data_IF_268679816069
#
_entry.id   IF_268679816069
#
_cell.length_a   1.000
_cell.length_b   1.000
_cell.length_c   1.000
_cell.angle_alpha   90.00
_cell.angle_beta   90.00
_cell.angle_gamma   90.00
#
_symmetry.space_group_name_H-M   'P 1'
#
loop_
_entity.id
_entity.type
_entity.pdbx_description
1 polymer ?
#
# COMPACT_ATOMS: atom_id res chain seq x y z
N UNK A 1 26.95 22.76 0.32
CA UNK A 1 26.41 22.17 1.09
C UNK A 1 24.85 22.54 1.56
N UNK A 2 24.07 22.26 0.43
CA UNK A 2 22.25 22.86 0.63
C UNK A 2 21.83 21.32 1.38
N UNK A 3 20.91 21.07 2.16
CA UNK A 3 20.48 20.26 3.44
C UNK A 3 19.57 19.62 2.15
N UNK A 4 19.05 18.49 2.50
CA UNK A 4 18.12 17.67 1.91
C UNK A 4 16.74 18.74 2.54
N UNK A 5 15.65 18.83 1.51
CA UNK A 5 14.24 18.89 2.18
C UNK A 5 13.53 17.81 3.22
N UNK A 6 13.18 17.68 4.14
CA UNK A 6 12.50 16.85 5.05
C UNK A 6 11.20 16.44 4.69
N UNK A 7 10.94 15.86 3.74
CA UNK A 7 9.80 15.54 3.35
C UNK A 7 8.69 13.65 4.30
N UNK A 8 8.73 14.41 5.66
CA UNK A 8 7.75 13.54 6.73
C UNK A 8 6.62 13.30 6.52
N UNK A 9 6.22 12.39 6.60
CA UNK A 9 4.55 11.61 6.45
C UNK A 9 3.42 12.73 7.62
N UNK A 10 4.24 13.38 8.14
CA UNK A 10 3.17 14.00 9.00
C UNK A 10 2.69 15.18 8.48
N UNK A 11 2.79 16.36 7.27
CA UNK A 11 2.73 17.19 6.43
C UNK A 11 1.21 17.03 5.39
N UNK A 12 1.16 15.49 5.08
CA UNK A 12 -0.01 15.09 4.27
C UNK A 12 -1.13 14.78 5.62
N UNK A 13 -0.40 14.49 6.17
CA UNK A 13 -2.06 14.08 7.53
C UNK A 13 -2.68 15.23 7.94
N UNK A 14 -1.75 16.62 8.07
CA UNK A 14 -2.05 18.01 8.24
C UNK A 14 -3.66 18.62 7.52
N UNK A 15 -3.43 18.07 6.25
CA UNK A 15 -4.40 19.09 5.58
C UNK A 15 -5.43 17.88 5.26
N UNK A 16 -5.40 16.86 5.95
CA UNK A 16 -7.31 16.63 6.13
C UNK A 16 -7.95 17.08 7.33
N UNK A 17 -7.45 17.27 8.44
CA UNK A 17 -7.79 17.84 10.23
C UNK A 17 -7.98 19.80 9.76
N UNK A 18 -7.98 19.99 8.57
CA UNK A 18 -7.57 21.42 8.12
C UNK A 18 -9.36 22.17 8.02
N UNK A 19 -10.61 20.87 8.10
CA UNK A 19 -12.04 20.76 7.65
C UNK A 19 -12.43 21.71 8.48
N UNK A 20 -13.10 23.08 8.44
CA UNK A 20 -13.99 23.51 9.41
C UNK A 20 -14.69 22.80 9.83
N UNK A 21 -15.18 22.48 11.60
CA UNK A 21 -16.03 22.10 12.10
C UNK A 21 -17.27 22.07 11.25
N UNK A 22 -18.21 22.89 10.89
CA UNK A 22 -19.94 22.56 9.63
C UNK A 22 -19.55 21.57 8.87
N UNK A 23 -18.42 21.33 8.18
CA UNK A 23 -18.40 20.57 6.78
C UNK A 23 -18.02 18.75 7.18
N UNK A 24 -17.46 18.81 8.78
CA UNK A 24 -17.21 17.32 9.20
C UNK A 24 -18.79 17.06 9.43
N UNK A 25 -19.60 18.36 10.30
CA UNK A 25 -20.80 17.78 10.60
C UNK A 25 -21.78 17.69 9.46
N UNK A 26 -21.45 17.91 8.21
CA UNK A 26 -22.31 17.70 7.18
C UNK A 26 -22.33 16.43 6.75
N UNK A 27 -21.12 16.13 6.79
CA UNK A 27 -20.06 14.96 5.99
C UNK A 27 -20.83 13.46 6.94
N UNK A 28 -20.79 13.88 8.15
CA UNK A 28 -21.34 12.56 9.25
C UNK A 28 -23.06 12.76 9.03
N UNK A 29 -23.34 13.79 9.07
CA UNK A 29 -24.87 13.53 8.86
C UNK A 29 -25.34 13.13 7.65
N UNK A 30 -24.55 13.18 6.66
CA UNK A 30 -24.83 12.37 5.12
C UNK A 30 -24.58 10.93 5.35
N UNK A 31 -23.74 10.30 6.00
CA UNK A 31 -23.39 8.77 5.94
C UNK A 31 -24.59 8.95 6.88
N UNK A 32 -25.15 9.00 8.08
CA UNK A 32 -26.07 8.31 8.96
C UNK A 32 -27.15 8.29 7.93
N UNK A 33 -27.82 8.65 6.98
CA UNK A 33 -29.60 8.96 6.32
C UNK A 33 -29.37 7.77 4.92
N UNK A 34 -28.35 6.89 4.94
CA UNK A 34 -28.14 6.16 4.16
C UNK A 34 -28.15 4.32 4.49
N UNK A 35 -28.21 4.08 6.27
CA UNK A 35 -28.52 3.11 6.73
C UNK A 35 -29.88 2.54 7.47
N UNK A 36 -30.63 1.30 6.73
CA UNK A 36 -31.78 0.78 7.22
C UNK A 36 -31.80 0.80 8.69
N UNK A 37 -32.50 0.69 9.51
CA UNK A 37 -32.87 0.57 10.46
C UNK A 37 -33.07 -0.85 11.01
N UNK A 38 -32.52 -1.57 11.73
CA UNK A 38 -32.53 -3.02 11.55
C UNK A 38 -32.47 -2.89 13.23
N UNK A 39 -33.85 -3.59 13.36
CA UNK A 39 -34.22 -3.57 14.71
C UNK A 39 -33.63 -4.02 15.18
N UNK A 40 -32.71 -3.75 16.84
CA UNK A 40 -31.89 -4.16 18.00
C UNK A 40 -32.59 -4.57 18.95
N UNK A 41 -32.65 -6.16 19.76
CA UNK A 41 -32.49 -5.52 21.25
C UNK A 41 -31.64 -4.39 22.07
N UNK A 42 -32.27 -3.99 23.18
CA UNK A 42 -31.87 -3.04 23.77
C UNK A 42 -30.35 -3.34 24.58
N UNK A 43 -29.43 -3.61 23.99
CA UNK A 43 -28.17 -3.51 24.37
C UNK A 43 -27.43 -2.67 25.42
N UNK A 44 -27.30 -2.10 26.01
CA UNK A 44 -26.21 -0.75 26.41
C UNK A 44 -25.56 -0.49 25.42
N UNK A 45 -24.56 0.83 25.38
CA UNK A 45 -23.79 1.07 24.40
C UNK A 45 -22.91 0.36 24.66
N UNK A 46 -22.08 -0.35 25.67
CA UNK A 46 -21.31 -0.90 26.00
C UNK A 46 -21.07 -2.51 25.18
N UNK A 47 -22.49 -3.00 25.23
CA UNK A 47 -22.84 -4.35 24.34
C UNK A 47 -23.22 -4.09 23.08
N UNK A 48 -23.60 -3.16 22.26
CA UNK A 48 -23.57 -2.81 21.00
C UNK A 48 -22.02 -2.42 20.74
N UNK A 49 -21.39 -1.77 21.36
CA UNK A 49 -19.43 -1.41 20.96
C UNK A 49 -18.93 -2.63 20.63
N UNK A 50 -19.36 -3.97 22.00
CA UNK A 50 -18.74 -5.30 21.90
C UNK A 50 -18.97 -6.31 20.85
N UNK A 51 -20.49 -6.11 20.69
CA UNK A 51 -20.74 -6.79 19.44
C UNK A 51 -20.11 -6.65 18.03
N UNK A 52 -20.53 -5.10 17.81
CA UNK A 52 -19.96 -4.83 17.02
C UNK A 52 -17.86 -4.53 16.50
N UNK A 53 -17.51 -4.78 17.88
CA UNK A 53 -15.96 -4.79 17.95
C UNK A 53 -15.36 -6.65 17.71
N UNK A 54 -16.42 -7.78 17.85
CA UNK A 54 -16.34 -8.69 18.09
C UNK A 54 -16.88 -9.33 16.24
N UNK A 55 -17.49 -8.96 15.66
CA UNK A 55 -18.56 -8.75 14.26
C UNK A 55 -16.73 -7.95 13.17
N UNK A 56 -16.18 -7.12 13.47
CA UNK A 56 -15.29 -6.13 12.86
C UNK A 56 -14.20 -7.66 13.24
N UNK A 57 -14.10 -7.86 14.45
CA UNK A 57 -12.86 -8.59 14.82
C UNK A 57 -12.64 -9.98 14.16
N UNK A 58 -13.78 -10.55 13.38
CA UNK A 58 -13.70 -11.89 12.43
C UNK A 58 -13.77 -11.04 11.03
N UNK A 59 -13.98 -9.87 10.43
CA UNK A 59 -14.35 -9.88 8.86
C UNK A 59 -12.52 -9.09 8.46
N UNK A 60 -11.69 -8.72 9.89
CA UNK A 60 -10.61 -8.00 10.21
C UNK A 60 -9.82 -8.93 10.97
N UNK A 61 -8.98 -10.03 10.40
CA UNK A 61 -7.89 -10.40 11.84
C UNK A 61 -6.86 -8.98 11.76
N UNK A 62 -7.46 -8.84 12.85
CA UNK A 62 -5.44 -7.29 13.74
C UNK A 62 -4.74 -8.75 12.83
N UNK A 63 -4.05 -7.68 11.63
CA UNK A 63 -2.59 -7.74 11.89
C UNK A 63 -2.37 -7.44 13.11
N UNK A 64 -2.11 -7.57 14.37
CA UNK A 64 -2.01 -7.33 15.58
C UNK A 64 -2.17 -8.34 16.42
N UNK A 65 -1.57 -9.68 16.13
CA UNK A 65 -1.37 -11.10 16.96
C UNK A 65 -0.48 -10.89 18.18
N UNK A 66 -0.65 -11.40 19.36
CA UNK A 66 -0.01 -11.88 20.32
C UNK A 66 0.75 -12.95 19.67
N UNK A 67 1.21 -12.96 18.26
CA UNK A 67 1.91 -14.60 17.76
C UNK A 67 3.47 -13.52 17.72
N UNK A 68 4.35 -14.15 17.99
CA UNK A 68 5.88 -13.71 18.44
C UNK A 68 5.79 -13.26 16.39
N UNK A 69 6.19 -11.99 16.25
CA UNK A 69 6.43 -12.07 14.73
C UNK A 69 7.56 -13.07 13.86
N UNK A 70 7.31 -13.84 13.69
CA UNK A 70 8.44 -15.32 12.43
C UNK A 70 8.60 -14.45 11.90
N UNK A 71 9.84 -14.09 12.01
CA UNK A 71 10.98 -13.38 10.39
C UNK A 71 11.00 -14.41 9.34
N UNK A 72 10.72 -13.94 8.30
CA UNK A 72 9.95 -14.83 7.21
C UNK A 72 10.91 -14.32 5.88
N UNK A 73 11.44 -15.33 5.45
CA UNK A 73 12.33 -15.49 4.12
C UNK A 73 11.92 -15.39 3.10
N UNK A 74 12.17 -14.95 1.52
CA UNK A 74 11.32 -15.40 0.70
C UNK A 74 12.62 -16.81 -0.01
N UNK A 75 11.55 -17.87 -0.93
CA UNK A 75 12.33 -18.88 -1.07
C UNK A 75 11.96 -18.91 -2.52
N UNK A 76 13.19 -19.92 -3.17
CA UNK A 76 13.27 -19.69 -4.56
C UNK A 76 14.17 -18.53 -5.28
N UNK A 77 13.79 -18.32 -6.69
CA UNK A 77 14.58 -17.56 -7.54
C UNK A 77 14.18 -16.30 -7.03
N UNK A 78 14.96 -15.43 -7.53
CA UNK A 78 14.33 -13.99 -7.74
C UNK A 78 13.82 -13.40 -9.01
N UNK A 79 12.74 -12.25 -8.96
CA UNK A 79 12.08 -12.15 -9.91
C UNK A 79 12.99 -11.08 -10.75
N UNK A 80 13.28 -11.60 -11.89
CA UNK A 80 14.05 -10.25 -12.83
C UNK A 80 13.12 -9.54 -13.25
N UNK A 81 12.97 -8.09 -12.72
CA UNK A 81 12.12 -7.36 -13.02
C UNK A 81 11.82 -6.87 -14.83
N UNK A 82 13.55 -6.83 -15.39
CA UNK A 82 13.28 -7.17 -16.80
C UNK A 82 12.79 -8.29 -17.93
N UNK A 83 12.00 -8.58 -17.17
CA UNK A 83 11.12 -9.87 -17.89
C UNK A 83 9.50 -9.55 -17.54
N UNK A 84 9.14 -7.80 -16.84
CA UNK A 84 8.03 -7.55 -16.55
C UNK A 84 7.59 -6.55 -17.66
N UNK A 85 8.67 -6.09 -17.87
CA UNK A 85 8.29 -5.14 -19.37
C UNK A 85 9.60 -5.36 -20.44
N UNK A 86 9.77 -3.59 -20.92
CA UNK A 86 10.80 -3.51 -22.06
C UNK A 86 11.66 -2.72 -21.27
N UNK A 87 12.72 -2.15 -21.87
CA UNK A 87 13.59 -1.21 -21.52
C UNK A 87 13.07 -0.02 -22.11
N UNK A 88 13.04 1.31 -21.99
CA UNK A 88 12.84 2.95 -22.39
C UNK A 88 13.81 3.88 -21.70
N UNK A 89 14.35 4.64 -23.16
CA UNK A 89 15.14 5.52 -23.25
C UNK A 89 14.59 6.74 -22.67
N UNK A 90 13.12 6.72 -23.39
CA UNK A 90 12.54 7.86 -23.14
C UNK A 90 12.04 7.63 -21.58
N UNK A 91 12.00 8.52 -20.48
CA UNK A 91 11.67 9.08 -19.16
C UNK A 91 10.29 9.63 -19.81
N UNK A 92 9.61 9.80 -18.70
CA UNK A 92 7.97 10.10 -18.52
C UNK A 92 8.55 11.98 -18.03
N UNK A 93 7.73 12.65 -18.58
CA UNK A 93 8.01 14.35 -18.42
C UNK A 93 8.90 14.19 -17.00
N UNK A 94 9.71 15.48 -16.90
CA UNK A 94 10.28 15.48 -15.64
C UNK A 94 9.91 16.05 -14.12
N UNK A 95 8.72 16.32 -14.62
CA UNK A 95 7.41 16.69 -13.41
C UNK A 95 6.65 15.13 -12.61
N UNK A 96 7.21 13.93 -13.56
CA UNK A 96 6.96 13.13 -13.08
C UNK A 96 7.65 12.34 -12.06
N UNK A 97 7.20 11.91 -11.05
CA UNK A 97 8.27 11.57 -9.69
C UNK A 97 7.78 9.98 -10.05
N UNK A 98 8.53 9.30 -9.82
CA UNK A 98 8.53 7.23 -9.15
C UNK A 98 7.64 7.41 -7.91
N UNK A 99 6.54 6.24 -8.18
CA UNK A 99 5.58 6.38 -7.15
C UNK A 99 6.42 5.38 -5.68
N UNK A 100 7.20 4.64 -5.83
CA UNK A 100 8.11 3.73 -5.80
C UNK A 100 9.05 4.56 -4.25
N UNK A 101 10.23 5.40 -5.24
CA UNK A 101 11.34 6.06 -4.45
C UNK A 101 10.81 7.43 -4.18
N UNK A 102 9.66 8.21 -5.25
CA UNK A 102 9.00 9.98 -5.02
C UNK A 102 10.35 10.46 -5.52
N UNK A 103 11.38 9.89 -6.21
CA UNK A 103 12.31 10.26 -6.76
C UNK A 103 11.96 10.77 -7.78
N UNK A 104 12.71 11.93 -8.64
CA UNK A 104 12.32 12.13 -9.93
C UNK A 104 12.96 10.86 -10.89
N UNK A 105 12.41 10.60 -11.86
CA UNK A 105 13.60 9.88 -12.78
C UNK A 105 14.66 10.35 -13.12
N UNK A 106 15.80 9.96 -13.04
CA UNK A 106 17.09 9.91 -12.79
C UNK A 106 17.62 10.54 -14.08
N UNK A 107 18.81 11.40 -14.34
CA UNK A 107 19.60 11.74 -15.50
C UNK A 107 18.98 10.86 -16.68
N UNK A 108 19.00 10.57 -18.08
CA UNK A 108 18.86 9.95 -18.98
C UNK A 108 20.40 8.57 -19.33
N UNK A 109 19.87 7.64 -18.79
CA UNK A 109 21.22 6.74 -18.54
C UNK A 109 20.79 5.51 -18.06
N UNK A 110 19.80 5.50 -16.84
CA UNK A 110 19.27 4.86 -15.74
C UNK A 110 17.94 4.05 -15.92
N UNK A 111 18.47 2.59 -16.09
CA UNK A 111 17.54 1.82 -16.89
C UNK A 111 16.07 1.38 -15.93
N UNK A 112 15.34 1.82 -17.05
CA UNK A 112 13.86 2.50 -17.01
C UNK A 112 13.05 1.25 -17.96
N UNK A 113 12.39 0.70 -17.23
CA UNK A 113 10.88 -0.67 -17.77
C UNK A 113 9.64 0.06 -17.74
N UNK A 114 8.97 0.37 -19.22
CA UNK A 114 7.37 0.37 -18.79
C UNK A 114 7.20 -0.98 -18.58
N UNK A 115 6.44 -1.20 -18.03
CA UNK A 115 5.38 -2.53 -17.94
C UNK A 115 4.62 -3.16 -18.71
N UNK A 116 5.02 -4.39 -19.30
CA UNK A 116 4.00 -5.01 -20.89
C UNK A 116 2.32 -4.88 -19.89
N UNK A 117 2.00 -5.12 -18.46
CA UNK A 117 0.23 -5.19 -17.99
C UNK A 117 0.24 -3.66 -17.83
N UNK A 118 0.62 -2.74 -17.97
CA UNK A 118 0.28 -1.45 -17.87
C UNK A 118 0.69 -0.54 -18.44
N UNK A 119 1.69 -0.26 -19.26
CA UNK A 119 2.64 1.34 -19.53
C UNK A 119 3.48 1.64 -18.49
N UNK A 120 2.85 1.45 -17.09
CA UNK A 120 3.97 2.84 -16.69
C UNK A 120 5.21 2.30 -16.54
N UNK A 121 5.65 3.38 -16.35
CA UNK A 121 7.36 3.22 -16.06
C UNK A 121 8.29 3.38 -14.78
N UNK A 122 8.99 2.31 -14.49
CA UNK A 122 9.74 2.66 -13.38
C UNK A 122 11.06 2.31 -13.27
N UNK A 123 12.20 3.07 -12.74
CA UNK A 123 13.50 2.55 -12.89
C UNK A 123 13.57 1.35 -11.88
N UNK A 124 14.72 0.89 -12.68
CA UNK A 124 14.82 -0.99 -12.34
C UNK A 124 15.40 -1.18 -11.11
N UNK A 125 15.66 -0.16 -10.09
CA UNK A 125 16.34 -0.40 -9.19
C UNK A 125 15.07 0.42 -8.08
N UNK A 126 14.31 0.62 -8.38
CA UNK A 126 12.82 0.77 -7.83
C UNK A 126 12.06 -0.65 -8.12
N UNK A 127 11.97 -1.24 -9.06
CA UNK A 127 11.05 -2.01 -9.60
C UNK A 127 11.67 -3.43 -8.86
N UNK A 128 12.98 -3.68 -8.54
CA UNK A 128 13.08 -5.19 -8.42
C UNK A 128 13.38 -5.31 -6.97
N UNK A 129 12.83 -4.34 -5.95
CA UNK A 129 12.86 -4.46 -4.54
C UNK A 129 11.65 -4.60 -4.48
N UNK A 130 10.40 -3.97 -5.22
CA UNK A 130 9.05 -4.13 -5.56
C UNK A 130 8.24 -5.24 -5.81
N UNK A 131 9.08 -6.29 -6.50
CA UNK A 131 8.66 -7.91 -7.28
C UNK A 131 9.02 -8.56 -6.44
N UNK A 132 10.27 -8.66 -5.75
CA UNK A 132 11.10 -9.23 -4.89
C UNK A 132 10.40 -9.29 -3.39
N UNK A 133 9.56 -8.29 -3.01
CA UNK A 133 9.16 -8.16 -1.95
C UNK A 133 8.37 -8.98 -1.21
N UNK A 134 8.83 -9.18 0.19
CA UNK A 134 7.83 -10.61 0.96
C UNK A 134 6.73 -10.08 1.67
N UNK A 135 5.17 -10.51 1.76
CA UNK A 135 4.51 -10.22 2.43
C UNK A 135 3.87 -11.26 3.06
N UNK A 136 3.38 -11.44 4.22
CA UNK A 136 2.29 -12.39 4.85
C UNK A 136 0.68 -12.56 4.12
N UNK A 137 0.89 -13.02 3.34
CA UNK A 137 -0.98 -13.58 2.68
C UNK A 137 -0.74 -12.91 0.94
N UNK A 138 0.24 -12.22 0.71
CA UNK A 138 0.38 -11.66 -0.43
C UNK A 138 0.65 -12.88 -1.83
N UNK A 139 -0.25 -12.82 -2.43
CA UNK A 139 -0.68 -13.67 -3.51
C UNK A 139 0.16 -13.27 -5.18
N UNK A 140 -0.18 -11.99 -5.42
CA UNK A 140 0.44 -11.42 -6.46
C UNK A 140 0.71 -9.64 -6.42
N UNK A 141 2.11 -9.60 -7.42
CA UNK A 141 2.42 -8.12 -6.92
C UNK A 141 1.76 -7.67 -8.57
N UNK A 142 1.32 -6.43 -7.87
CA UNK A 142 0.47 -5.59 -8.65
C UNK A 142 1.54 -4.12 -8.96
N UNK A 143 1.26 -3.34 -9.95
CA UNK A 143 1.88 -2.21 -10.20
C UNK A 143 1.33 -1.11 -9.25
N UNK A 144 2.22 -0.24 -8.87
CA UNK A 144 2.42 0.67 -7.75
C UNK A 144 1.32 1.98 -7.64
N UNK A 145 1.14 2.03 -9.13
CA UNK A 145 0.49 3.21 -10.03
C UNK A 145 -1.13 3.17 -10.43
N UNK A 146 -1.12 1.83 -11.07
CA UNK A 146 -2.88 1.10 -11.64
C UNK A 146 -3.04 0.00 -10.87
N UNK A 147 -2.34 -0.56 -9.92
CA UNK A 147 -2.79 -1.97 -9.65
C UNK A 147 -2.60 -3.24 -10.22
N UNK A 148 -2.45 -2.95 -11.83
CA UNK A 148 -2.68 -3.81 -12.66
C UNK A 148 -1.53 -5.34 -11.96
N UNK A 149 -1.59 -6.40 -11.97
CA UNK A 149 -1.37 -7.28 -11.86
C UNK A 149 -0.29 -7.78 -12.79
N UNK A 150 1.23 -7.89 -11.94
CA UNK A 150 2.56 -7.67 -12.95
C UNK A 150 2.98 -9.24 -13.08
N UNK A 151 2.83 -9.83 -12.00
CA UNK A 151 3.56 -11.05 -11.68
C UNK A 151 2.48 -12.14 -10.41
N UNK A 152 2.69 -13.23 -10.53
CA UNK A 152 2.72 -13.83 -9.13
C UNK A 152 3.92 -13.73 -7.85
N UNK A 153 3.76 -13.31 -6.55
CA UNK A 153 4.31 -13.14 -5.54
C UNK A 153 5.31 -14.10 -5.53
N UNK A 154 6.23 -14.16 -4.95
CA UNK A 154 7.21 -15.14 -4.24
C UNK A 154 6.89 -15.91 -3.22
N UNK A 155 7.25 -17.07 -3.21
CA UNK A 155 6.84 -18.04 -1.76
C UNK A 155 7.80 -17.61 -0.66
N UNK A 156 7.06 -18.00 0.98
CA UNK A 156 8.17 -17.82 1.84
C UNK A 156 7.81 -18.35 2.63
N UNK A 157 8.81 -18.61 3.63
CA UNK A 157 9.05 -19.57 4.83
C UNK A 157 9.01 -18.65 6.41
N UNK A 158 8.45 -19.31 7.23
CA UNK A 158 8.84 -18.53 8.78
C UNK A 158 10.30 -19.31 9.47
N UNK A 159 11.35 -17.77 9.77
CA UNK A 159 12.65 -18.26 9.97
C UNK A 159 12.50 -18.84 11.15
N UNK A 160 12.61 -20.10 11.78
CA UNK A 160 12.68 -20.20 13.73
C UNK A 160 13.94 -19.93 13.48
N UNK A 161 15.02 -18.64 14.54
CA UNK A 161 16.00 -18.32 14.81
C UNK A 161 16.28 -19.81 15.97
N UNK A 162 17.10 -20.65 15.86
CA UNK A 162 17.73 -21.62 16.26
C UNK A 162 18.24 -21.56 17.82
#
# INVERSE_FOLDING_TARGET
MHGMPDCTLLSVIQDTLTLDEPTKSRLIAAIHDQLPEVERPIGTADQVTAELAARVAFFFPKNGGNGRDVPIEAVGPAIDPRTLGHSVTEQPPSDERCPVCRCNFADPGDPSLALNACGHVFPVDCLDPWVNRVDVGLSTINCPYCRAQLCEARDYKGVVEE
#
